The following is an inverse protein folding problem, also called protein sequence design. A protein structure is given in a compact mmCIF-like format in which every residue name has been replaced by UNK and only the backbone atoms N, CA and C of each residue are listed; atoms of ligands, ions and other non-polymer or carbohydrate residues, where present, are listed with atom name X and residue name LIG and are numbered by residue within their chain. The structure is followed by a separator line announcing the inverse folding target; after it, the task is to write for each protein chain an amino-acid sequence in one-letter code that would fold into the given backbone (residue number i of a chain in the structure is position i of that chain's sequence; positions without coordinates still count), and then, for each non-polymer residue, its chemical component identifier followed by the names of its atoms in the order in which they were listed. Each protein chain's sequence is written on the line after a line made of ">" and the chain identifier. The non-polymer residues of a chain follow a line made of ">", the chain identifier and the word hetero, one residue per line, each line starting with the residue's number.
data_IF_763597517667
#
_entry.id   IF_763597517667
#
_cell.length_a   1.000
_cell.length_b   1.000
_cell.length_c   1.000
_cell.angle_alpha   90.00
_cell.angle_beta   90.00
_cell.angle_gamma   90.00
#
_symmetry.space_group_name_H-M   'P 1'
#
loop_
_entity.id
_entity.type
_entity.pdbx_description
1 polymer ?
#
# COMPACT_ATOMS: atom_id res chain seq x y z
N UNK A 1 27.18 -17.81 -7.72
CA UNK A 1 26.98 -17.18 -6.30
C UNK A 1 26.43 -16.19 -5.69
N UNK A 2 25.05 -17.18 -5.41
CA UNK A 2 24.02 -16.12 -5.20
C UNK A 2 24.58 -14.99 -4.36
N UNK A 3 24.97 -14.16 -3.92
CA UNK A 3 24.72 -13.42 -2.97
C UNK A 3 23.33 -13.21 -1.76
N UNK A 4 22.81 -13.82 -0.94
CA UNK A 4 22.09 -13.76 -0.25
C UNK A 4 21.91 -12.37 0.24
N UNK A 5 20.69 -11.68 -0.12
CA UNK A 5 21.00 -10.06 0.63
C UNK A 5 20.28 -10.33 2.01
N UNK A 6 21.70 -9.83 3.14
CA UNK A 6 21.55 -9.72 4.30
C UNK A 6 20.67 -9.06 4.45
N UNK A 7 20.12 -8.04 4.06
CA UNK A 7 19.26 -7.47 4.42
C UNK A 7 17.39 -7.71 3.93
N UNK A 8 17.38 -8.53 3.45
CA UNK A 8 15.93 -9.88 3.45
C UNK A 8 15.29 -9.85 4.63
N UNK A 9 15.42 -9.58 5.89
CA UNK A 9 14.81 -9.70 6.77
C UNK A 9 14.48 -8.62 7.16
N UNK A 10 14.95 -7.48 7.29
CA UNK A 10 14.14 -6.08 7.06
C UNK A 10 13.87 -5.35 6.26
N UNK A 11 14.20 -5.50 5.41
CA UNK A 11 13.14 -5.34 4.12
C UNK A 11 11.85 -4.54 4.02
N UNK A 12 10.84 -5.16 4.66
CA UNK A 12 9.79 -5.05 4.53
C UNK A 12 9.82 -3.47 5.64
N UNK A 13 10.95 -3.58 7.03
CA UNK A 13 10.93 -2.44 7.69
C UNK A 13 11.36 -1.48 7.00
N UNK A 14 12.49 -1.61 5.72
CA UNK A 14 13.02 -0.48 5.01
C UNK A 14 11.95 0.09 4.20
N UNK A 15 10.60 -0.53 3.63
CA UNK A 15 9.69 0.08 2.93
C UNK A 15 8.56 1.06 3.33
N UNK A 16 9.74 2.20 3.74
CA UNK A 16 8.83 3.49 4.40
C UNK A 16 10.00 5.04 4.21
N UNK A 17 9.08 5.91 4.21
CA UNK A 17 9.92 7.32 4.83
C UNK A 17 10.50 7.08 5.37
N UNK A 18 11.91 7.98 4.92
CA UNK A 18 12.48 7.95 5.94
C UNK A 18 12.78 8.58 7.20
N UNK A 19 11.79 9.83 7.12
CA UNK A 19 11.77 10.65 8.02
C UNK A 19 10.93 9.45 9.21
N UNK A 20 10.03 8.93 8.63
CA UNK A 20 8.87 8.01 9.40
C UNK A 20 10.21 6.88 10.97
N UNK A 21 11.24 6.73 9.97
CA UNK A 21 11.88 5.90 11.24
C UNK A 21 12.05 6.33 12.78
N UNK A 22 12.19 7.86 12.55
CA UNK A 22 12.68 8.77 13.71
C UNK A 22 10.77 9.11 14.64
N UNK A 23 9.28 8.85 13.71
CA UNK A 23 8.68 8.79 14.22
C UNK A 23 7.95 8.07 15.60
N UNK A 24 8.74 7.07 16.32
CA UNK A 24 8.85 6.47 17.53
C UNK A 24 9.27 7.12 18.33
N UNK A 25 10.19 8.08 18.16
CA UNK A 25 10.84 8.63 19.73
C UNK A 25 10.21 10.28 19.61
N UNK A 26 9.12 10.86 18.44
CA UNK A 26 8.46 11.98 18.56
C UNK A 26 7.05 11.75 19.44
N UNK A 27 6.39 10.07 19.21
CA UNK A 27 5.77 9.89 20.07
C UNK A 27 5.40 10.07 21.19
N UNK A 28 6.81 9.48 21.54
CA UNK A 28 7.59 9.27 23.24
C UNK A 28 7.32 10.66 23.63
N UNK A 29 7.86 11.68 22.94
CA UNK A 29 7.38 13.31 23.46
C UNK A 29 6.32 13.93 23.59
N UNK A 30 5.75 13.86 22.83
CA UNK A 30 4.02 14.14 22.66
C UNK A 30 3.30 13.20 23.54
N UNK A 31 3.33 12.09 23.80
CA UNK A 31 2.25 11.35 24.56
C UNK A 31 2.31 10.01 23.52
N UNK A 32 2.16 9.05 24.37
CA UNK A 32 1.83 7.49 23.52
C UNK A 32 0.34 7.12 23.26
N UNK A 33 -0.34 7.30 22.18
CA UNK A 33 -1.53 7.11 21.70
C UNK A 33 -1.99 5.76 22.11
N UNK A 34 -3.35 5.35 22.63
CA UNK A 34 -3.33 3.80 22.70
C UNK A 34 -4.02 3.48 20.84
N UNK A 35 -4.92 3.84 20.02
CA UNK A 35 -4.68 3.61 18.68
C UNK A 35 -4.45 5.03 18.13
N UNK A 36 -3.70 4.78 17.15
CA UNK A 36 -3.62 5.46 16.08
C UNK A 36 -4.22 4.93 14.33
N UNK A 37 -5.30 5.99 14.13
CA UNK A 37 -6.66 5.42 12.66
C UNK A 37 -6.42 6.28 11.85
N UNK A 38 -5.97 6.16 10.93
CA UNK A 38 -5.44 6.09 9.03
C UNK A 38 -6.41 5.94 8.40
N UNK A 39 -6.80 7.01 7.29
CA UNK A 39 -7.69 7.00 6.01
C UNK A 39 -7.07 6.88 4.87
N UNK A 40 -7.36 6.24 3.86
CA UNK A 40 -7.00 6.15 2.59
C UNK A 40 -8.17 7.37 1.82
N UNK A 41 -7.86 8.24 1.53
CA UNK A 41 -8.74 9.11 0.50
C UNK A 41 -8.33 9.82 -0.85
N UNK A 42 -8.82 9.62 -1.32
CA UNK A 42 -8.59 10.07 -2.82
C UNK A 42 -8.82 11.76 -2.94
N UNK A 43 -7.99 12.56 -3.14
CA UNK A 43 -7.90 13.88 -3.10
C UNK A 43 -8.85 14.62 -4.13
N UNK A 44 -8.78 13.96 -5.37
CA UNK A 44 -9.22 14.54 -6.87
C UNK A 44 -9.29 13.42 -8.03
N UNK A 45 -9.95 14.52 -9.05
CA UNK A 45 -9.59 14.04 -10.18
C UNK A 45 -9.19 14.32 -11.70
N UNK A 46 -8.18 14.60 -12.16
CA UNK A 46 -7.05 15.11 -13.27
C UNK A 46 -8.49 14.75 -14.56
N UNK A 47 -9.27 13.98 -14.64
CA UNK A 47 -9.99 13.81 -15.78
C UNK A 47 -11.51 14.37 -15.30
N UNK A 48 -11.70 14.93 -16.49
CA UNK A 48 -13.30 16.74 -16.17
C UNK A 48 -14.27 15.50 -16.36
N UNK A 49 -15.18 16.14 -14.82
CA UNK A 49 -16.30 15.36 -15.14
C UNK A 49 -15.93 14.20 -14.47
N UNK A 50 -14.84 13.48 -13.82
CA UNK A 50 -14.79 12.23 -13.34
C UNK A 50 -14.62 12.92 -11.71
N UNK A 51 -15.21 12.43 -10.61
CA UNK A 51 -15.50 12.83 -9.30
C UNK A 51 -15.65 11.80 -8.56
N UNK A 52 -15.30 10.37 -8.66
CA UNK A 52 -15.51 9.19 -8.03
C UNK A 52 -13.85 8.62 -8.39
N UNK A 53 -13.32 7.61 -7.56
CA UNK A 53 -12.32 6.60 -8.32
C UNK A 53 -12.68 5.59 -7.47
N UNK A 54 -12.67 4.82 -8.77
CA UNK A 54 -12.88 3.01 -8.21
C UNK A 54 -12.15 2.71 -7.07
N UNK A 55 -12.06 2.20 -5.71
CA UNK A 55 -11.50 1.56 -4.60
C UNK A 55 -11.04 0.18 -5.71
N UNK A 56 -9.64 0.07 -5.77
CA UNK A 56 -9.06 -1.60 -5.95
C UNK A 56 -7.43 -1.65 -5.30
N UNK A 57 -7.53 -2.81 -5.02
CA UNK A 57 -6.24 -3.20 -5.12
C UNK A 57 -5.60 -3.60 -3.36
N UNK A 58 -6.77 -3.22 -2.47
CA UNK A 58 -6.69 -3.37 -0.65
C UNK A 58 -6.53 -5.01 -0.87
N UNK A 59 -7.15 -6.17 -1.30
CA UNK A 59 -7.16 -7.58 -0.87
C UNK A 59 -5.63 -8.02 -1.46
N UNK A 60 -5.43 -7.55 -2.11
CA UNK A 60 -3.93 -7.96 -3.26
C UNK A 60 -2.72 -6.83 -2.11
N UNK A 61 -2.67 -5.97 -1.68
CA UNK A 61 -1.95 -5.57 -0.87
C UNK A 61 -1.85 -5.97 0.59
N UNK A 62 -3.06 -6.62 1.20
CA UNK A 62 -2.84 -7.21 2.75
C UNK A 62 -2.26 -8.49 2.17
N UNK A 63 -2.42 -9.45 1.20
CA UNK A 63 -1.43 -10.74 0.95
C UNK A 63 -0.22 -9.93 0.76
N UNK A 64 0.49 -9.22 -0.08
CA UNK A 64 1.86 -8.77 -0.43
C UNK A 64 2.52 -8.29 0.77
N UNK A 65 1.72 -7.72 2.20
CA UNK A 65 2.12 -7.45 3.20
C UNK A 65 2.46 -8.26 3.92
N UNK A 66 1.92 -9.18 3.95
CA UNK A 66 1.95 -10.65 5.04
C UNK A 66 3.29 -11.13 4.42
N UNK A 67 2.89 -11.63 2.72
CA UNK A 67 4.70 -11.98 2.18
C UNK A 67 5.64 -11.40 2.62
N UNK A 68 5.71 -10.17 2.77
CA UNK A 68 7.00 -8.83 2.37
C UNK A 68 7.47 -8.98 4.16
N UNK A 69 6.40 -9.47 5.39
CA UNK A 69 6.91 -9.57 6.47
C UNK A 69 7.19 -10.88 6.88
N UNK A 70 6.80 -11.99 6.26
CA UNK A 70 7.01 -13.18 6.11
C UNK A 70 8.70 -13.48 6.64
N UNK A 71 9.79 -12.92 5.70
CA UNK A 71 11.08 -12.74 6.28
C UNK A 71 11.44 -11.99 7.80
N UNK A 72 10.98 -11.76 8.11
CA UNK A 72 11.26 -10.82 9.37
C UNK A 72 10.66 -11.60 10.45
N UNK A 73 9.47 -12.12 10.29
CA UNK A 73 8.89 -12.93 11.28
C UNK A 73 9.81 -14.26 11.33
N UNK A 74 10.46 -14.53 10.42
CA UNK A 74 11.05 -16.24 10.07
C UNK A 74 12.55 -15.78 10.90
N UNK A 75 13.00 -14.75 10.75
CA UNK A 75 14.59 -14.91 11.24
C UNK A 75 14.83 -14.53 12.47
N UNK A 76 15.95 -14.74 12.88
CA UNK A 76 16.53 -14.46 14.46
C UNK A 76 16.24 -13.37 14.53
N UNK A 77 15.65 -13.13 16.18
CA UNK A 77 15.15 -11.75 16.84
C UNK A 77 16.42 -11.06 16.94
N UNK A 78 17.48 -11.48 17.06
CA UNK A 78 18.98 -10.29 17.60
C UNK A 78 19.61 -10.07 15.84
N UNK A 79 19.18 -10.58 15.13
CA UNK A 79 19.73 -10.63 14.16
C UNK A 79 19.14 -9.37 13.46
N UNK A 80 17.98 -9.42 13.26
CA UNK A 80 16.84 -8.35 12.93
C UNK A 80 17.10 -6.98 13.66
N UNK A 81 17.47 -7.14 14.73
CA UNK A 81 17.77 -5.65 15.74
C UNK A 81 19.27 -5.36 15.46
N UNK A 82 19.76 -6.15 15.54
CA UNK A 82 20.90 -5.92 14.60
C UNK A 82 21.25 -5.24 13.16
N UNK A 83 20.47 -5.39 12.73
CA UNK A 83 20.52 -5.38 11.04
C UNK A 83 19.32 -4.09 10.88
N UNK A 84 18.89 -3.89 11.69
CA UNK A 84 17.59 -2.64 11.66
C UNK A 84 18.60 -1.56 12.36
N UNK A 85 19.36 -1.53 13.57
CA UNK A 85 20.20 -0.42 13.83
C UNK A 85 21.42 -0.01 13.00
N UNK A 86 21.65 -0.94 12.18
CA UNK A 86 23.05 -1.03 11.37
C UNK A 86 22.58 -0.15 10.17
N UNK A 87 21.57 -0.48 10.04
CA UNK A 87 20.39 0.38 8.68
C UNK A 87 20.22 1.87 9.20
N UNK A 88 19.82 2.31 10.52
CA UNK A 88 19.35 3.41 11.21
C UNK A 88 20.79 4.33 10.98
N UNK A 89 21.81 3.90 12.09
CA UNK A 89 22.88 4.57 11.52
C UNK A 89 23.78 4.52 10.39
N UNK A 90 23.30 3.60 9.59
CA UNK A 90 23.77 4.39 7.93
C UNK A 90 22.86 5.40 7.59
N UNK A 91 21.53 5.57 7.81
CA UNK A 91 20.69 6.57 7.27
C UNK A 91 20.32 7.66 7.80
N UNK A 92 20.35 7.52 9.38
CA UNK A 92 20.64 8.74 10.09
C UNK A 92 21.74 9.24 10.65
N UNK A 93 22.79 8.47 10.48
CA UNK A 93 23.71 8.47 11.59
C UNK A 93 24.19 8.27 12.94
N UNK A 94 24.43 8.59 13.87
CA UNK A 94 24.59 8.66 15.28
C UNK A 94 23.07 8.82 15.75
N UNK A 95 22.26 8.00 16.41
CA UNK A 95 20.81 8.13 16.82
C UNK A 95 20.70 7.23 17.96
N UNK A 96 19.42 8.00 18.63
CA UNK A 96 19.02 7.33 19.98
C UNK A 96 17.64 6.49 19.75
N UNK A 97 17.28 6.21 18.26
CA UNK A 97 15.91 5.37 17.94
C UNK A 97 15.93 4.28 18.62
N UNK A 98 17.22 3.41 18.24
CA UNK A 98 17.10 2.12 19.20
C UNK A 98 16.27 0.89 18.02
N UNK A 99 16.46 -0.29 18.61
CA UNK A 99 15.28 -1.53 18.26
C UNK A 99 14.51 -1.97 19.19
N UNK A 100 13.72 -1.17 20.11
CA UNK A 100 13.21 -2.26 21.33
C UNK A 100 11.83 -2.65 20.56
N UNK A 101 11.05 -1.48 19.71
CA UNK A 101 9.75 -1.75 19.21
C UNK A 101 9.78 -2.61 18.05
N UNK A 102 10.47 -2.75 17.26
CA UNK A 102 11.10 -3.65 16.08
C UNK A 102 11.00 -5.19 16.82
N UNK A 103 11.80 -5.23 17.84
CA UNK A 103 12.10 -6.46 18.87
C UNK A 103 10.99 -6.95 19.63
N UNK A 104 9.36 -5.77 19.88
CA UNK A 104 8.26 -6.00 20.41
C UNK A 104 7.47 -6.62 19.26
N UNK A 105 7.75 -6.14 18.29
CA UNK A 105 6.94 -6.78 16.71
C UNK A 105 7.41 -8.42 16.22
N UNK A 106 8.92 -8.63 16.53
CA UNK A 106 8.94 -9.26 15.73
C UNK A 106 8.61 -10.58 16.94
N UNK A 107 8.63 -10.11 18.25
CA UNK A 107 7.37 -11.27 19.58
C UNK A 107 6.64 -11.40 19.45
N UNK A 108 5.88 -10.82 18.69
CA UNK A 108 4.24 -10.18 18.17
C UNK A 108 3.61 -11.98 17.36
N UNK A 109 4.99 -11.50 16.56
CA UNK A 109 4.65 -12.68 15.35
C UNK A 109 3.53 -12.51 14.21
N UNK A 110 2.97 -11.39 14.48
CA UNK A 110 2.36 -10.97 13.31
C UNK A 110 1.91 -9.44 13.03
N UNK A 111 1.80 -8.52 12.02
CA UNK A 111 1.07 -7.55 12.20
C UNK A 111 -0.19 -6.78 12.99
N UNK A 112 -0.33 -6.32 14.18
CA UNK A 112 -1.18 -6.10 15.20
C UNK A 112 -1.75 -4.56 13.83
N UNK A 113 -2.62 -4.81 13.03
CA UNK A 113 -3.36 -3.76 11.78
C UNK A 113 -4.41 -4.73 11.82
N UNK A 114 -5.72 -3.54 11.86
CA UNK A 114 -7.13 -3.99 10.82
C UNK A 114 -7.09 -2.37 10.12
N UNK A 115 -7.96 -3.36 9.15
CA UNK A 115 -8.32 -2.67 7.74
C UNK A 115 -9.63 -2.97 7.98
N UNK A 116 -10.30 -1.75 7.36
CA UNK A 116 -11.59 -1.91 7.00
C UNK A 116 -12.05 -0.84 6.02
N UNK A 117 -12.62 -1.56 4.82
CA UNK A 117 -13.07 -0.63 3.82
C UNK A 117 -14.37 -1.10 3.21
N UNK A 118 -14.70 -0.34 1.83
CA UNK A 118 -15.75 -0.58 1.00
C UNK A 118 -15.39 -1.53 0.15
N UNK A 119 -16.19 -2.46 -0.82
CA UNK A 119 -15.51 -3.71 -1.91
C UNK A 119 -15.20 -3.21 -2.88
N UNK A 120 -14.22 -4.03 -3.09
CA UNK A 120 -13.37 -3.76 -4.59
C UNK A 120 -14.06 -3.22 -5.37
N UNK A 121 -14.00 -2.53 -6.34
CA UNK A 121 -15.17 -2.22 -7.76
C UNK A 121 -15.73 -0.63 -7.35
N UNK A 122 -15.98 -1.09 -6.00
CA UNK A 122 -17.16 0.14 -5.33
C UNK A 122 -16.46 1.56 -5.79
N UNK A 123 -17.40 2.61 -6.60
CA UNK A 123 -16.68 4.32 -7.30
C UNK A 123 -17.25 5.13 -6.07
N UNK A 124 -16.23 5.49 -5.33
CA UNK A 124 -16.10 6.10 -3.83
C UNK A 124 -15.69 8.04 -4.32
N UNK A 125 -16.68 8.63 -4.29
CA UNK A 125 -16.36 10.43 -4.25
C UNK A 125 -15.31 10.31 -3.77
N UNK A 126 -14.72 11.34 -4.64
CA UNK A 126 -13.32 11.96 -4.01
C UNK A 126 -13.59 12.80 -2.80
N UNK A 127 -12.46 12.97 -2.08
CA UNK A 127 -12.32 13.27 -0.64
C UNK A 127 -13.28 12.46 0.21
N UNK A 128 -14.13 11.05 -0.25
CA UNK A 128 -14.51 10.78 0.90
C UNK A 128 -13.52 9.41 1.30
N UNK A 129 -13.28 8.85 2.64
CA UNK A 129 -12.27 7.76 2.35
C UNK A 129 -12.81 6.47 2.07
N UNK A 130 -11.78 5.60 1.18
CA UNK A 130 -12.46 4.24 0.52
C UNK A 130 -12.07 2.94 1.84
N UNK A 131 -11.39 3.15 2.62
CA UNK A 131 -10.64 2.95 3.55
C UNK A 131 -9.74 3.11 4.72
N UNK A 132 -9.84 2.31 5.84
CA UNK A 132 -9.21 2.90 6.83
C UNK A 132 -8.54 1.37 7.50
N UNK A 133 -7.74 2.17 8.60
CA UNK A 133 -6.41 1.33 9.01
C UNK A 133 -6.38 1.79 10.45
N UNK A 134 -6.39 0.78 11.49
CA UNK A 134 -5.34 0.82 12.42
C UNK A 134 -4.67 0.15 13.14
N UNK A 135 -3.71 0.36 14.39
CA UNK A 135 -3.19 -0.84 15.37
C UNK A 135 -4.20 -1.64 16.02
N UNK A 136 -4.27 -2.75 16.13
CA UNK A 136 -5.05 -3.78 17.25
C UNK A 136 -4.38 -3.66 18.73
N UNK A 137 -3.67 -3.32 18.82
CA UNK A 137 -2.72 -3.77 20.42
C UNK A 137 -1.95 -1.94 20.43
N UNK A 138 -2.22 -1.56 21.79
CA UNK A 138 -1.63 -0.13 22.13
C UNK A 138 -0.02 -0.22 22.08
N UNK A 139 0.74 -1.39 22.06
CA UNK A 139 2.11 -1.15 21.98
C UNK A 139 2.49 -0.73 20.40
N UNK A 140 1.96 -0.72 19.85
CA UNK A 140 2.12 -1.29 18.18
C UNK A 140 1.54 0.37 17.36
N UNK A 141 1.18 1.22 17.92
CA UNK A 141 0.85 2.91 17.56
C UNK A 141 1.60 3.15 16.42
N UNK A 142 2.73 3.11 16.64
CA UNK A 142 3.59 3.73 15.75
C UNK A 142 3.32 3.17 14.09
N UNK A 143 3.04 1.51 14.48
CA UNK A 143 3.23 0.55 12.79
C UNK A 143 2.22 1.33 11.75
N UNK A 144 0.83 1.78 12.26
CA UNK A 144 -0.20 2.60 11.26
C UNK A 144 0.50 3.64 10.65
N UNK A 145 1.08 4.54 11.09
CA UNK A 145 1.83 5.37 10.56
C UNK A 145 2.71 4.94 9.61
N UNK A 146 3.40 3.91 10.17
CA UNK A 146 4.89 3.60 9.59
C UNK A 146 4.67 3.13 7.71
N UNK A 147 3.70 2.03 7.91
CA UNK A 147 3.28 1.53 6.46
C UNK A 147 2.77 2.19 5.95
N UNK A 148 1.83 3.17 6.04
CA UNK A 148 1.03 4.65 5.20
C UNK A 148 1.72 4.63 3.83
N UNK A 149 3.48 4.59 3.81
CA UNK A 149 4.29 4.82 2.41
C UNK A 149 4.11 3.75 1.71
N UNK A 150 4.19 2.18 2.26
CA UNK A 150 3.73 1.08 1.33
C UNK A 150 1.99 1.49 1.10
N UNK A 151 0.91 1.30 2.09
CA UNK A 151 -0.09 1.51 1.75
C UNK A 151 -0.09 2.57 -0.06
N UNK A 152 0.32 3.39 0.65
CA UNK A 152 0.38 4.49 -0.39
C UNK A 152 0.95 3.98 -1.83
N UNK A 153 1.76 3.51 -1.98
CA UNK A 153 2.85 2.91 -3.24
C UNK A 153 1.62 1.96 -3.64
N UNK A 154 1.22 1.35 -3.09
CA UNK A 154 0.28 -0.15 -3.83
C UNK A 154 -0.99 0.25 -4.24
N UNK A 155 -1.97 1.22 -3.54
CA UNK A 155 -3.15 1.62 -4.11
C UNK A 155 -3.08 2.39 -4.53
N UNK A 156 -2.69 3.41 -5.04
CA UNK A 156 -3.14 4.74 -5.88
C UNK A 156 -2.76 4.07 -7.13
N UNK A 157 -2.39 3.29 -7.61
CA UNK A 157 -2.26 2.91 -9.18
C UNK A 157 -3.01 1.77 -9.65
N UNK A 158 -3.44 0.97 -8.78
CA UNK A 158 -4.35 -0.03 -9.80
C UNK A 158 -5.90 0.83 -9.32
N UNK A 159 -6.16 1.60 -8.26
CA UNK A 159 -7.54 2.34 -8.17
C UNK A 159 -7.50 2.99 -9.23
N UNK A 160 -6.65 3.78 -9.86
CA UNK A 160 -6.45 4.99 -10.60
C UNK A 160 -6.36 3.75 -12.33
N UNK A 161 -6.13 2.87 -12.34
CA UNK A 161 -6.04 1.90 -13.91
C UNK A 161 -7.70 1.49 -13.83
N UNK A 162 -8.31 1.15 -12.65
CA UNK A 162 -9.41 0.73 -12.61
C UNK A 162 -10.43 2.14 -12.73
N UNK A 163 -10.41 3.39 -12.17
CA UNK A 163 -11.18 4.05 -12.52
C UNK A 163 -10.86 4.40 -13.89
N UNK A 164 -10.00 4.60 -14.77
CA UNK A 164 -9.69 5.01 -16.26
C UNK A 164 -10.30 3.95 -17.06
N UNK A 165 -10.20 2.21 -17.11
CA UNK A 165 -10.57 1.60 -17.46
C UNK A 165 -12.61 1.96 -17.04
N UNK A 166 -13.29 2.17 -16.41
CA UNK A 166 -14.08 2.29 -15.80
C UNK A 166 -14.71 3.62 -17.01
N UNK A 167 -14.52 4.68 -16.79
CA UNK A 167 -14.57 5.69 -17.68
C UNK A 167 -14.18 4.96 -18.87
N UNK A 168 -13.05 4.47 -19.62
CA UNK A 168 -13.27 4.18 -20.86
C UNK A 168 -14.18 3.57 -21.16
N UNK A 169 -14.65 2.67 -20.03
CA UNK A 169 -16.24 1.90 -20.48
C UNK A 169 -17.30 2.40 -20.52
N UNK A 170 -17.76 3.56 -19.83
CA UNK A 170 -18.63 4.01 -20.32
C UNK A 170 -18.62 4.96 -21.50
N UNK A 171 -17.99 5.38 -22.05
CA UNK A 171 -17.62 6.11 -23.55
C UNK A 171 -17.86 5.52 -24.48
N UNK A 172 -17.21 3.83 -24.35
CA UNK A 172 -17.24 2.78 -25.51
C UNK A 172 -19.08 2.25 -25.68
N UNK A 173 -19.39 2.60 -24.42
CA UNK A 173 -21.31 1.72 -24.24
C UNK A 173 -21.88 3.01 -24.71
N UNK A 174 -21.50 3.71 -24.89
CA UNK A 174 -22.46 5.35 -25.49
C UNK A 174 -22.28 5.46 -26.67
N UNK A 175 -21.19 5.16 -27.04
CA UNK A 175 -20.25 4.99 -28.93
C UNK A 175 -21.38 3.70 -29.12
N UNK A 176 -21.29 2.54 -28.38
CA UNK A 176 -22.01 1.57 -29.14
C UNK A 176 -23.73 2.00 -29.28
N UNK A 177 -24.32 2.31 -27.87
CA UNK A 177 -25.74 2.87 -28.46
C UNK A 177 -26.11 3.82 -29.73
N UNK A 178 -24.93 4.98 -29.70
CA UNK A 178 -25.17 5.73 -30.84
C UNK A 178 -24.84 5.03 -32.32
N UNK A 179 -23.97 4.15 -32.59
CA UNK A 179 -23.84 3.67 -33.75
C UNK A 179 -24.60 2.62 -33.75
N UNK A 180 -25.27 1.96 -32.96
CA UNK A 180 -26.45 0.54 -32.92
C UNK A 180 -25.50 -0.53 -32.70
N UNK A 181 -24.15 -0.41 -32.80
CA UNK A 181 -23.37 -1.59 -32.55
C UNK A 181 -23.74 -2.58 -31.45
N UNK A 182 -23.34 -3.98 -31.79
CA UNK A 182 -23.05 -5.13 -30.72
C UNK A 182 -22.65 -4.79 -29.30
N UNK A 183 -23.47 -4.41 -28.11
CA UNK A 183 -22.83 -4.23 -27.04
C UNK A 183 -22.12 -5.18 -26.17
N UNK A 184 -21.84 -6.60 -27.00
CA UNK A 184 -21.17 -7.16 -26.59
C UNK A 184 -19.60 -6.86 -27.12
N UNK A 185 -19.33 -6.58 -28.24
CA UNK A 185 -18.11 -5.95 -29.05
C UNK A 185 -17.65 -4.92 -28.05
N UNK A 186 -18.08 -4.08 -26.97
CA UNK A 186 -17.34 -3.71 -26.14
C UNK A 186 -16.42 -3.94 -25.30
N UNK A 187 -16.59 -5.38 -24.53
CA UNK A 187 -15.78 -6.17 -24.25
C UNK A 187 -14.31 -6.19 -24.66
N UNK A 188 -14.05 -5.73 -26.08
CA UNK A 188 -13.19 -6.54 -26.96
C UNK A 188 -12.44 -4.77 -27.56
N UNK A 189 -13.23 -3.58 -27.12
CA UNK A 189 -12.60 -2.46 -27.26
C UNK A 189 -11.35 -1.92 -26.83
N UNK A 190 -11.35 -2.14 -25.41
CA UNK A 190 -10.18 -1.45 -24.32
C UNK A 190 -9.09 -2.41 -24.62
N UNK A 191 -8.04 -2.21 -24.88
CA UNK A 191 -6.80 -2.98 -24.59
C UNK A 191 -5.51 -2.68 -23.23
N UNK A 192 -5.66 -3.12 -22.42
CA UNK A 192 -4.54 -2.78 -21.47
C UNK A 192 -2.69 -3.22 -22.35
N UNK A 193 -2.08 -2.23 -22.75
CA UNK A 193 -1.06 -2.38 -23.18
C UNK A 193 0.38 -1.76 -21.57
N UNK A 194 -0.09 -1.93 -20.80
CA UNK A 194 0.76 -1.13 -19.72
C UNK A 194 2.01 -2.42 -19.19
N UNK A 195 2.05 -3.53 -19.86
CA UNK A 195 2.66 -4.53 -19.70
C UNK A 195 4.11 -4.18 -20.30
N UNK A 196 4.35 -3.50 -20.75
CA UNK A 196 5.72 -2.51 -21.35
C UNK A 196 5.57 -1.04 -21.38
N UNK A 197 4.91 -0.42 -20.46
CA UNK A 197 4.83 0.83 -20.31
C UNK A 197 4.89 1.57 -19.04
N UNK A 198 4.78 0.24 -18.10
CA UNK A 198 4.40 0.46 -16.80
C UNK A 198 6.08 -0.07 -16.55
N UNK A 199 6.89 0.76 -14.95
CA UNK A 199 7.79 0.72 -14.31
C UNK A 199 7.95 -0.58 -14.19
N UNK A 200 7.62 -1.60 -13.60
CA UNK A 200 8.06 -3.03 -13.33
C UNK A 200 6.64 -4.25 -14.05
N UNK A 201 6.90 -5.13 -13.55
CA UNK A 201 5.94 -6.52 -14.14
C UNK A 201 4.78 -6.36 -13.07
N UNK A 202 5.25 -6.31 -11.79
CA UNK A 202 3.76 -6.07 -10.98
C UNK A 202 3.02 -4.89 -11.02
N UNK A 203 3.56 -3.56 -11.54
CA UNK A 203 3.10 -2.37 -11.56
C UNK A 203 2.07 -2.85 -13.09
N UNK A 204 2.71 -3.01 -14.08
CA UNK A 204 1.52 -3.60 -14.89
C UNK A 204 0.61 -4.87 -15.01
N UNK A 205 0.81 -5.84 -14.04
CA UNK A 205 0.02 -6.96 -13.21
C UNK A 205 -0.96 -6.03 -12.62
N UNK A 206 -0.64 -5.02 -11.90
CA UNK A 206 -1.80 -4.63 -11.12
C UNK A 206 -2.85 -3.33 -11.85
N UNK A 207 -2.20 -2.95 -13.00
CA UNK A 207 -2.80 -2.03 -13.93
C UNK A 207 -3.69 -2.82 -14.69
N UNK A 208 -3.31 -4.04 -15.27
CA UNK A 208 -4.52 -5.27 -15.88
C UNK A 208 -5.54 -6.18 -14.79
N UNK A 209 -5.19 -6.16 -13.93
CA UNK A 209 -5.94 -6.36 -12.71
C UNK A 209 -7.19 -5.53 -12.48
N UNK A 210 -6.92 -4.24 -12.46
CA UNK A 210 -7.61 -2.52 -12.37
C UNK A 210 -8.89 -2.69 -13.55
N UNK A 211 -7.76 -2.69 -14.76
CA UNK A 211 -8.54 -2.83 -16.37
C UNK A 211 -9.69 -3.76 -16.24
N UNK A 212 -9.61 -5.04 -16.20
CA UNK A 212 -10.68 -6.02 -15.63
C UNK A 212 -11.63 -5.85 -15.23
#
# INVERSE_FOLDING_TARGET
>A
MHTTDRFAPIRALMMTDVYKLGHIEQYRLAGTPEIVYSNWTNRGSRIDGVDHVVHFGLQAFLIKLGDWFAPFFAADEDLVCELYEERLAQILGPNTIGSDHIRALHRKGYLPLSFSGVEEGTPVPVRVPSFVFWNTDAEFFWLTNYIETTVSAEIWQPSTSATIARELRRVLDEGAVRTGSDPAAVDWQGHDFSFRGMSSVETAAASGAGHL
#
